data_IF_101425383926
#
_entry.id   IF_101425383926
#
_cell.length_a   1.000
_cell.length_b   1.000
_cell.length_c   1.000
_cell.angle_alpha   90.00
_cell.angle_beta   90.00
_cell.angle_gamma   90.00
#
_symmetry.space_group_name_H-M   'P 1'
#
loop_
_entity.id
_entity.type
_entity.pdbx_description
1 polymer ?
#
# COMPACT_ATOMS: atom_id res chain seq x y z
N UNK A 1 -14.16 22.31 -49.27
CA UNK A 1 -13.27 21.38 -48.87
C UNK A 1 -12.53 21.41 -47.37
N UNK A 2 -13.07 20.58 -46.38
CA UNK A 2 -12.95 20.77 -44.87
C UNK A 2 -11.84 19.75 -44.67
N UNK A 3 -11.11 20.25 -44.45
CA UNK A 3 -9.98 19.32 -43.45
C UNK A 3 -10.01 19.72 -42.23
N UNK A 4 -10.96 18.68 -41.31
CA UNK A 4 -11.18 18.58 -40.23
C UNK A 4 -9.55 18.31 -39.33
N UNK A 5 -9.05 18.92 -38.83
CA UNK A 5 -8.25 18.96 -37.89
C UNK A 5 -8.40 18.01 -37.07
N UNK A 6 -7.35 16.48 -37.35
CA UNK A 6 -7.58 15.25 -36.14
C UNK A 6 -6.91 16.14 -34.81
N UNK A 7 -7.38 16.41 -33.69
CA UNK A 7 -7.08 16.78 -32.25
C UNK A 7 -6.49 15.45 -32.03
N UNK A 8 -5.62 15.05 -31.78
CA UNK A 8 -4.21 14.14 -31.18
C UNK A 8 -4.75 14.28 -29.87
N UNK A 9 -5.13 13.17 -29.40
CA UNK A 9 -5.53 13.11 -28.25
C UNK A 9 -4.35 13.46 -27.10
N UNK A 10 -4.23 14.85 -26.14
CA UNK A 10 -2.92 15.11 -25.33
C UNK A 10 -2.95 13.96 -24.51
N UNK A 11 -2.23 12.90 -24.72
CA UNK A 11 -1.98 12.10 -23.74
C UNK A 11 -1.62 13.00 -21.83
N UNK A 12 -2.89 12.67 -21.31
CA UNK A 12 -2.83 13.24 -20.17
C UNK A 12 -1.74 12.74 -19.18
N UNK A 13 -0.73 13.73 -18.70
CA UNK A 13 0.48 13.30 -17.72
C UNK A 13 -0.36 12.92 -16.49
N UNK A 14 -0.06 12.00 -16.20
CA UNK A 14 -0.99 11.92 -14.74
C UNK A 14 0.37 12.05 -13.71
N UNK A 15 1.26 12.71 -14.09
CA UNK A 15 2.34 13.18 -12.79
C UNK A 15 2.36 15.01 -12.72
N UNK A 16 1.85 15.12 -13.67
CA UNK A 16 1.72 16.87 -13.86
C UNK A 16 1.55 17.72 -12.31
N UNK A 17 2.19 18.49 -12.39
CA UNK A 17 2.35 19.22 -10.92
C UNK A 17 0.42 19.89 -10.61
N UNK A 18 -0.47 19.64 -11.58
CA UNK A 18 -1.76 20.40 -11.70
C UNK A 18 -2.39 19.12 -10.98
N UNK A 19 -2.09 17.88 -11.89
CA UNK A 19 -2.27 16.59 -10.83
C UNK A 19 -2.27 16.28 -9.77
N UNK A 20 -0.80 16.25 -9.69
CA UNK A 20 -0.50 15.73 -8.28
C UNK A 20 -1.42 16.85 -6.71
N UNK A 21 -1.81 18.46 -7.64
CA UNK A 21 -2.13 19.14 -6.57
C UNK A 21 -3.30 19.05 -6.32
N UNK A 22 -4.32 18.77 -7.35
CA UNK A 22 -5.92 18.41 -7.23
C UNK A 22 -6.14 16.65 -6.67
N UNK A 23 -4.88 15.69 -6.67
CA UNK A 23 -5.25 14.57 -6.03
C UNK A 23 -4.87 15.38 -4.58
N UNK A 24 -3.99 16.17 -3.57
CA UNK A 24 -3.89 16.82 -2.64
C UNK A 24 -5.66 17.47 -2.39
N UNK A 25 -6.18 17.72 -3.14
CA UNK A 25 -7.30 18.55 -2.77
C UNK A 25 -8.49 17.25 -2.47
N UNK A 26 -8.07 16.46 -3.09
CA UNK A 26 -8.78 15.24 -3.01
C UNK A 26 -8.82 13.92 -1.92
N UNK A 27 -7.43 14.14 -0.97
CA UNK A 27 -7.33 13.00 -0.49
C UNK A 27 -7.73 12.45 0.13
N UNK A 28 -8.50 13.49 1.17
CA UNK A 28 -8.92 13.18 2.67
C UNK A 28 -10.76 13.35 2.10
N UNK A 29 -11.52 13.04 0.69
CA UNK A 29 -12.50 13.08 0.51
C UNK A 29 -12.50 11.91 -0.52
N UNK A 30 -13.31 10.89 0.25
CA UNK A 30 -13.67 9.72 -0.27
C UNK A 30 -14.60 9.23 -1.72
N UNK A 31 -15.80 10.43 -1.79
CA UNK A 31 -16.67 10.49 -2.75
C UNK A 31 -15.43 11.11 -4.19
N UNK A 32 -14.56 11.67 -3.56
CA UNK A 32 -14.02 12.15 -5.15
C UNK A 32 -12.17 11.16 -5.04
N UNK A 33 -11.92 10.42 -4.20
CA UNK A 33 -10.98 9.32 -4.59
C UNK A 33 -11.59 8.35 -3.62
N UNK A 34 -12.69 7.44 -4.46
CA UNK A 34 -12.82 6.04 -3.46
C UNK A 34 -11.95 5.22 -3.18
N UNK A 35 -12.17 4.28 -2.21
CA UNK A 35 -11.20 3.24 -0.96
C UNK A 35 -10.32 2.81 -1.64
N UNK A 36 -11.19 1.88 -3.15
CA UNK A 36 -10.36 1.04 -3.67
C UNK A 36 -9.36 1.64 -5.02
N UNK A 37 -9.24 2.31 -5.17
CA UNK A 37 -8.39 3.60 -5.75
C UNK A 37 -7.04 3.85 -4.37
N UNK A 38 -6.91 3.48 -3.48
CA UNK A 38 -6.06 4.04 -2.01
C UNK A 38 -4.65 3.34 -2.57
N UNK A 39 -4.71 1.85 -2.72
CA UNK A 39 -3.39 1.12 -3.11
C UNK A 39 -2.73 1.46 -4.31
N UNK A 40 -3.26 2.43 -5.03
CA UNK A 40 -3.20 2.80 -6.45
C UNK A 40 -2.38 4.10 -6.19
N UNK A 41 -2.24 4.74 -5.01
CA UNK A 41 -2.33 6.19 -4.81
C UNK A 41 -0.68 6.29 -4.73
N UNK A 42 0.34 4.97 -4.28
CA UNK A 42 1.80 5.59 -3.73
C UNK A 42 2.61 5.96 -5.03
N UNK A 43 2.40 5.56 -6.54
CA UNK A 43 3.62 6.24 -7.16
C UNK A 43 3.28 7.91 -7.36
N UNK A 44 2.19 8.70 -6.91
CA UNK A 44 1.38 9.66 -6.49
C UNK A 44 2.32 10.52 -6.14
N UNK A 45 2.54 9.89 -4.61
CA UNK A 45 2.83 9.83 -3.54
C UNK A 45 4.34 10.30 -3.69
N UNK A 46 4.86 9.28 -4.54
CA UNK A 46 6.42 9.18 -4.46
C UNK A 46 6.86 10.71 -5.93
N UNK A 47 5.72 11.20 -6.25
CA UNK A 47 5.97 12.08 -7.32
C UNK A 47 5.47 13.56 -6.40
N UNK A 48 4.87 13.28 -5.59
CA UNK A 48 4.80 14.49 -4.94
C UNK A 48 5.72 14.90 -4.12
N UNK A 49 6.28 13.71 -3.28
CA UNK A 49 7.97 14.09 -2.61
C UNK A 49 9.02 14.64 -3.44
N UNK A 50 8.81 14.48 -4.61
CA UNK A 50 10.17 15.03 -5.22
C UNK A 50 9.77 16.73 -5.47
N UNK A 51 8.36 17.24 -5.10
CA UNK A 51 8.20 18.66 -5.46
C UNK A 51 8.11 19.17 -3.67
N UNK A 52 9.19 20.21 -3.32
CA UNK A 52 9.13 20.98 -2.48
C UNK A 52 7.74 21.60 -1.44
N UNK A 53 7.05 22.43 -2.60
CA UNK A 53 5.73 22.78 -2.32
C UNK A 53 4.27 22.15 -1.75
N UNK A 54 4.77 21.00 -2.92
CA UNK A 54 3.58 19.83 -2.67
C UNK A 54 3.55 19.09 -1.71
N UNK A 55 5.02 18.68 -1.34
CA UNK A 55 5.76 17.83 -0.28
C UNK A 55 5.32 18.46 1.31
N UNK A 56 5.26 20.23 1.26
CA UNK A 56 5.01 20.91 2.90
C UNK A 56 3.65 20.85 2.40
N UNK A 57 3.03 21.03 1.58
CA UNK A 57 1.01 21.17 1.57
C UNK A 57 0.69 19.45 2.28
N UNK A 58 1.42 18.47 2.02
CA UNK A 58 0.96 17.08 2.08
C UNK A 58 0.99 16.50 3.51
N UNK A 59 2.45 17.08 4.09
CA UNK A 59 2.71 17.17 5.00
C UNK A 59 1.61 17.63 6.41
N UNK A 60 1.09 18.95 5.74
CA UNK A 60 0.30 19.66 7.09
C UNK A 60 -1.41 19.43 6.39
N UNK A 61 -1.49 18.22 5.48
CA UNK A 61 -2.89 17.89 5.12
C UNK A 61 -2.63 16.58 6.19
N UNK A 62 -1.76 16.00 6.09
CA UNK A 62 -1.46 14.47 7.29
C UNK A 62 -1.43 14.93 8.48
N UNK A 63 -0.89 16.11 8.88
CA UNK A 63 -0.73 16.79 10.23
C UNK A 63 -1.93 16.65 10.90
N UNK A 64 -3.24 17.88 10.18
CA UNK A 64 -4.29 18.10 10.30
C UNK A 64 -5.07 17.25 10.94
N UNK A 65 -4.84 15.84 10.19
CA UNK A 65 -6.01 14.61 10.13
C UNK A 65 -5.29 13.90 11.59
N UNK A 66 -3.89 12.88 11.31
CA UNK A 66 -3.77 13.05 12.55
C UNK A 66 -4.04 13.51 13.75
N UNK A 67 -4.04 14.92 13.74
CA UNK A 67 -4.12 15.42 14.93
C UNK A 67 -5.81 15.50 15.83
N UNK A 68 -6.77 15.40 14.30
CA UNK A 68 -8.39 15.60 14.69
C UNK A 68 -8.12 13.36 15.03
N UNK A 69 -7.96 12.70 14.74
CA UNK A 69 -8.13 11.56 14.93
C UNK A 69 -7.53 11.21 16.43
N UNK A 70 -6.79 12.01 16.72
CA UNK A 70 -6.02 11.97 17.98
C UNK A 70 -6.72 12.48 19.18
N UNK A 71 -8.02 13.73 18.76
CA UNK A 71 -8.73 14.06 19.62
C UNK A 71 -10.15 13.58 20.10
N UNK A 72 -10.51 13.05 18.19
CA UNK A 72 -11.81 12.38 18.41
C UNK A 72 -12.12 10.97 18.07
N UNK A 73 -10.80 10.26 17.98
CA UNK A 73 -10.51 9.22 17.85
C UNK A 73 -11.47 8.16 16.57
N UNK A 74 -11.07 6.96 16.39
CA UNK A 74 -11.94 6.38 15.59
C UNK A 74 -13.48 6.38 15.28
N UNK A 75 -13.79 7.24 16.19
CA UNK A 75 -15.41 7.32 16.58
C UNK A 75 -16.24 8.21 15.30
N UNK A 76 -15.17 9.39 15.47
CA UNK A 76 -15.87 9.90 14.09
C UNK A 76 -14.83 10.25 13.07
N UNK A 77 -13.52 10.10 13.41
CA UNK A 77 -12.52 9.75 11.86
C UNK A 77 -12.81 9.29 11.10
N UNK A 78 -12.95 8.83 9.69
CA UNK A 78 -12.54 7.99 8.56
C UNK A 78 -11.32 6.93 8.98
N UNK A 79 -11.16 6.06 8.80
CA UNK A 79 -9.87 5.18 8.99
C UNK A 79 -9.21 5.01 7.88
N UNK A 80 -10.01 5.13 6.42
CA UNK A 80 -9.36 5.51 5.09
C UNK A 80 -8.57 6.19 5.26
N UNK A 81 -9.04 7.65 5.57
CA UNK A 81 -8.57 9.07 5.03
C UNK A 81 -7.10 8.64 5.72
N UNK A 82 -7.07 8.30 7.39
CA UNK A 82 -5.87 8.15 8.08
C UNK A 82 -4.78 7.51 7.33
N UNK A 83 -5.31 6.13 7.17
CA UNK A 83 -4.33 5.42 6.08
C UNK A 83 -4.03 5.64 5.17
N UNK A 84 -4.64 6.77 4.44
CA UNK A 84 -3.78 6.97 3.30
C UNK A 84 -2.76 8.76 3.92
N UNK A 85 -2.99 8.70 4.68
CA UNK A 85 -2.44 9.81 5.41
C UNK A 85 -1.04 9.25 5.93
N UNK A 86 -1.09 8.34 6.86
CA UNK A 86 -0.16 7.18 7.02
C UNK A 86 0.96 6.50 5.98
N UNK A 87 0.53 6.06 4.68
CA UNK A 87 1.19 5.95 3.57
C UNK A 87 1.97 7.18 3.27
N UNK A 88 1.26 8.29 2.88
CA UNK A 88 1.58 9.27 2.36
C UNK A 88 2.85 10.21 3.27
N UNK A 89 3.23 9.73 4.18
CA UNK A 89 3.47 10.28 5.37
C UNK A 89 4.88 9.52 5.09
N UNK A 90 4.59 8.12 5.18
CA UNK A 90 5.99 7.16 5.16
C UNK A 90 7.18 7.59 3.93
N UNK A 91 5.84 7.81 2.79
CA UNK A 91 6.86 8.03 1.56
C UNK A 91 7.88 9.04 1.86
N UNK A 92 7.01 10.70 2.37
CA UNK A 92 7.42 11.92 2.34
C UNK A 92 8.39 12.10 3.99
N UNK A 93 8.62 10.90 4.64
CA UNK A 93 9.40 10.85 5.55
C UNK A 93 10.57 9.79 5.85
N UNK A 94 10.07 8.96 4.91
CA UNK A 94 11.26 7.30 5.17
C UNK A 94 10.76 6.95 6.40
N UNK A 95 9.85 7.26 7.32
CA UNK A 95 9.56 6.30 8.11
C UNK A 95 7.81 6.91 8.96
N UNK A 96 7.52 5.99 9.83
CA UNK A 96 6.29 6.01 10.41
C UNK A 96 5.97 6.62 11.70
N UNK A 97 5.05 7.26 11.14
CA UNK A 97 4.14 8.31 12.51
C UNK A 97 3.85 7.74 13.64
N UNK A 98 4.59 7.96 14.51
CA UNK A 98 4.49 7.17 16.05
C UNK A 98 3.54 7.52 17.02
N UNK A 99 3.23 8.82 16.72
CA UNK A 99 2.48 9.84 17.51
C UNK A 99 0.49 9.29 17.28
N UNK A 100 0.86 8.66 16.64
CA UNK A 100 -1.40 8.31 16.33
C UNK A 100 -1.59 7.02 17.49
N UNK A 101 -2.55 7.75 18.31
CA UNK A 101 -3.17 6.51 19.00
C UNK A 101 -4.15 6.08 18.11
N UNK A 102 -4.03 4.53 18.64
CA UNK A 102 -4.78 3.64 17.78
C UNK A 102 -4.72 3.54 16.29
N UNK A 103 -4.00 3.36 15.73
CA UNK A 103 -3.76 3.48 14.09
C UNK A 103 -4.84 2.51 13.84
N UNK A 104 -5.40 2.80 12.26
CA UNK A 104 -6.14 1.82 11.71
C UNK A 104 -4.81 0.89 11.51
N UNK A 105 -5.02 -0.57 11.06
CA UNK A 105 -4.71 -1.40 10.47
C UNK A 105 -3.86 -1.07 9.69
N UNK A 106 -2.51 -0.93 9.14
CA UNK A 106 -1.99 -0.64 8.02
C UNK A 106 -1.66 -1.63 7.17
N UNK A 107 -1.78 -1.06 5.50
CA UNK A 107 -1.84 -1.83 4.59
C UNK A 107 -0.57 -2.77 4.72
N UNK A 108 -0.84 -4.08 3.87
CA UNK A 108 0.70 -4.90 3.42
C UNK A 108 1.36 -4.44 2.56
N UNK A 109 2.12 -2.95 2.39
CA UNK A 109 2.79 -2.29 2.01
C UNK A 109 4.57 -3.48 1.98
N UNK A 110 4.95 -3.36 0.77
CA UNK A 110 6.14 -3.52 0.45
C UNK A 110 6.99 -2.78 1.16
N UNK A 111 7.31 -2.58 1.88
CA UNK A 111 8.35 -2.22 2.61
C UNK A 111 9.69 -1.58 1.92
N UNK A 112 10.28 -3.04 1.95
CA UNK A 112 11.38 -2.64 1.26
C UNK A 112 11.28 -4.16 -0.01
N UNK A 113 11.74 -3.58 -0.89
CA UNK A 113 12.07 -4.53 -2.19
C UNK A 113 13.45 -4.74 -2.16
N UNK A 114 13.82 -5.94 -0.93
CA UNK A 114 15.23 -6.36 -1.22
C UNK A 114 15.86 -6.81 -2.67
N UNK A 115 16.81 -6.35 -3.43
CA UNK A 115 17.03 -7.04 -4.48
C UNK A 115 18.29 -8.46 -3.73
N UNK A 116 17.63 -9.19 -3.74
CA UNK A 116 18.40 -10.72 -3.36
C UNK A 116 19.47 -11.42 -4.28
N UNK A 117 19.66 -10.64 -5.88
CA UNK A 117 20.61 -11.12 -6.55
C UNK A 117 21.68 -10.72 -6.44
N UNK A 118 22.28 -10.12 -5.45
CA UNK A 118 23.48 -9.75 -5.05
C UNK A 118 23.75 -10.07 -3.11
N UNK A 119 22.84 -10.87 -2.69
CA UNK A 119 23.48 -11.74 -1.42
C UNK A 119 23.91 -13.06 -1.08
N UNK A 120 25.15 -12.95 -2.02
CA UNK A 120 25.84 -14.01 -2.41
C UNK A 120 25.88 -15.30 -0.57
N UNK A 121 25.43 -15.14 0.77
CA UNK A 121 24.91 -15.82 1.36
C UNK A 121 23.97 -15.98 2.14
N UNK A 122 23.02 -16.08 0.99
CA UNK A 122 21.12 -16.41 1.98
C UNK A 122 21.38 -17.77 1.81
N UNK A 123 21.93 -18.53 3.43
CA UNK A 123 21.43 -20.15 2.91
C UNK A 123 20.21 -19.58 3.83
N UNK A 124 18.82 -19.18 2.74
CA UNK A 124 16.99 -19.24 3.17
C UNK A 124 17.01 -20.35 3.87
N UNK A 125 17.10 -20.86 4.83
CA UNK A 125 16.26 -21.66 5.50
C UNK A 125 15.10 -21.69 5.96
N UNK A 126 14.27 -21.98 4.80
CA UNK A 126 12.73 -21.93 5.23
C UNK A 126 12.27 -22.08 6.80
N UNK A 127 12.33 -21.29 7.92
CA UNK A 127 11.43 -21.57 9.13
C UNK A 127 9.77 -21.92 9.02
N UNK A 128 9.51 -23.15 9.17
CA UNK A 128 8.35 -23.50 10.23
C UNK A 128 8.44 -23.26 11.54
N UNK A 129 7.00 -22.99 11.89
CA UNK A 129 7.05 -23.06 13.38
C UNK A 129 5.30 -23.81 13.37
N UNK A 130 5.19 -24.55 14.67
CA UNK A 130 4.07 -25.23 15.10
C UNK A 130 3.24 -24.43 15.89
N UNK A 131 1.68 -24.82 16.02
CA UNK A 131 0.83 -23.91 15.95
C UNK A 131 0.84 -23.39 17.46
N UNK A 132 2.12 -23.69 18.01
CA UNK A 132 2.30 -22.60 19.60
C UNK A 132 3.77 -21.52 18.94
N UNK A 133 4.62 -21.74 17.99
CA UNK A 133 5.06 -20.70 17.40
C UNK A 133 6.68 -21.16 17.60
N UNK A 134 6.68 -22.62 17.83
CA UNK A 134 8.16 -23.11 18.11
C UNK A 134 8.71 -23.89 17.38
N UNK A 135 10.14 -23.04 16.57
CA UNK A 135 10.55 -23.70 15.37
C UNK A 135 10.62 -25.53 15.56
N UNK A 136 9.70 -25.61 13.73
CA UNK A 136 9.80 -26.59 13.63
C UNK A 136 11.60 -26.89 13.10
N UNK A 137 12.38 -27.95 13.52
CA UNK A 137 13.33 -28.73 12.53
C UNK A 137 13.15 -29.81 11.89
N UNK A 138 11.62 -30.69 11.45
CA UNK A 138 11.52 -31.20 10.32
C UNK A 138 10.03 -30.96 9.91
N UNK A 139 9.62 -29.87 9.12
CA UNK A 139 7.98 -29.99 9.18
C UNK A 139 7.32 -30.55 8.32
N UNK A 140 8.03 -31.53 7.65
CA UNK A 140 7.69 -32.99 6.84
C UNK A 140 7.62 -34.25 7.23
N UNK A 141 7.92 -34.14 8.62
CA UNK A 141 7.84 -35.32 9.40
C UNK A 141 6.51 -36.33 9.92
N UNK A 142 5.11 -35.21 9.32
CA UNK A 142 3.86 -35.58 9.62
C UNK A 142 3.41 -35.81 8.34
N UNK A 143 3.79 -35.36 6.96
CA UNK A 143 3.42 -35.80 5.74
C UNK A 143 3.50 -36.85 5.92
N UNK A 144 1.89 -37.58 5.68
CA UNK A 144 1.95 -38.79 5.36
C UNK A 144 0.90 -38.27 3.77
N UNK A 145 1.87 -39.06 2.98
CA UNK A 145 1.02 -38.94 1.40
C UNK A 145 0.25 -40.40 1.27
N UNK A 146 -0.76 -39.97 1.30
CA UNK A 146 -1.51 -40.99 0.83
C UNK A 146 -1.95 -40.72 -0.60
N UNK A 147 -1.32 -42.10 -1.57
CA UNK A 147 -2.03 -41.92 -3.39
C UNK A 147 -3.29 -42.51 -3.09
N UNK A 148 -4.08 -41.79 -3.32
CA UNK A 148 -5.34 -42.84 -4.08
C UNK A 148 -5.16 -42.53 -5.47
N UNK A 149 -5.49 -44.18 -5.80
CA UNK A 149 -5.73 -44.67 -7.42
C UNK A 149 -7.02 -44.33 -8.08
N UNK A 150 -6.72 -43.89 -8.90
CA UNK A 150 -8.12 -43.05 -9.64
C UNK A 150 -9.00 -44.56 -9.88
N UNK A 151 -8.73 -45.59 -9.75
CA UNK A 151 -9.70 -46.82 -10.31
C UNK A 151 -10.59 -46.89 -9.61
N UNK A 152 -11.26 -46.66 -8.75
CA UNK A 152 -12.37 -46.63 -7.78
C UNK A 152 -13.35 -45.44 -7.90
N UNK A 153 -13.59 -44.74 -9.11
CA UNK A 153 -14.37 -44.08 -9.55
C UNK A 153 -14.83 -44.24 -10.82
N UNK A 154 -14.42 -45.38 -11.86
CA UNK A 154 -14.90 -45.78 -12.86
C UNK A 154 -16.05 -47.07 -12.50
N UNK A 155 -16.94 -47.05 -12.31
CA UNK A 155 -17.97 -48.21 -12.51
C UNK A 155 -18.62 -48.03 -14.02
N UNK A 156 -18.31 -49.17 -14.57
CA UNK A 156 -18.58 -49.74 -15.64
C UNK A 156 -20.31 -49.41 -15.93
#
# INVERSE_FOLDING_TARGET
>A
MHRQREEIPRMIDLYSYSTLEGLLDGLTDLNRIPEEYSPLLEPYFQNIAKHAHLRSRALKICRSNFHKWNEEGAKTGNPEIIRRCLNLWYVLKGKDYKKLKNSPPADNIIKDEIDVSSANDLNVARLEFDEFGKLMSNPLENLILEEVEVNDFIQE
#
